data_IF_392185468816
#
_entry.id   IF_392185468816
#
_cell.length_a   1.000
_cell.length_b   1.000
_cell.length_c   1.000
_cell.angle_alpha   90.00
_cell.angle_beta   90.00
_cell.angle_gamma   90.00
#
_symmetry.space_group_name_H-M   'P 1'
#
loop_
_entity.id
_entity.type
_entity.pdbx_description
1 polymer ?
#
# COMPACT_ATOMS: atom_id res chain seq x y z
N UNK A 1 -63.41 42.12 3.07
CA UNK A 1 -63.55 40.50 2.68
C UNK A 1 -63.80 40.61 0.93
N UNK A 2 -62.58 39.43 0.56
CA UNK A 2 -61.33 39.01 1.01
C UNK A 2 -60.53 39.34 0.36
N UNK A 3 -58.95 39.72 0.25
CA UNK A 3 -57.46 38.64 1.14
C UNK A 3 -57.34 37.47 -0.11
N UNK A 4 -56.27 38.32 -0.98
CA UNK A 4 -55.78 37.63 -1.96
C UNK A 4 -54.56 37.58 -1.77
N UNK A 5 -53.82 37.09 -0.57
CA UNK A 5 -52.46 37.10 -0.17
C UNK A 5 -51.69 36.41 -1.27
N UNK A 6 -51.02 37.16 -2.70
CA UNK A 6 -50.35 36.46 -3.58
C UNK A 6 -48.95 35.00 -2.96
N UNK A 7 -48.72 34.33 -2.18
CA UNK A 7 -47.85 33.39 -1.42
C UNK A 7 -46.92 33.31 -2.88
N UNK A 8 -45.66 34.45 -2.59
CA UNK A 8 -44.59 33.95 -4.14
C UNK A 8 -43.90 32.81 -3.01
N UNK A 9 -43.83 31.78 -3.73
CA UNK A 9 -42.98 30.59 -3.48
C UNK A 9 -42.03 30.62 -4.17
N UNK A 10 -40.56 31.43 -3.24
CA UNK A 10 -39.11 31.23 -3.78
C UNK A 10 -39.33 29.92 -3.76
N UNK A 11 -39.18 28.96 -4.86
CA UNK A 11 -38.38 28.02 -5.41
C UNK A 11 -36.78 28.45 -5.09
N UNK A 12 -36.41 27.80 -3.70
CA UNK A 12 -34.39 27.84 -4.01
C UNK A 12 -34.60 26.43 -4.19
N UNK A 13 -34.11 26.80 -5.67
CA UNK A 13 -33.30 25.60 -6.85
C UNK A 13 -31.82 26.02 -5.55
N UNK A 14 -31.80 24.77 -4.76
CA UNK A 14 -30.79 24.45 -4.59
C UNK A 14 -29.46 24.03 -5.49
N UNK A 15 -28.37 25.07 -5.20
CA UNK A 15 -27.44 24.43 -6.25
C UNK A 15 -27.01 22.99 -6.00
N UNK A 16 -27.48 21.96 -6.24
CA UNK A 16 -26.71 20.62 -6.34
C UNK A 16 -25.35 20.71 -6.42
N UNK A 17 -24.05 21.11 -5.45
CA UNK A 17 -22.83 21.48 -5.74
C UNK A 17 -22.09 20.14 -5.59
N UNK A 18 -22.22 19.51 -6.70
CA UNK A 18 -21.79 17.93 -6.92
C UNK A 18 -20.26 18.49 -6.76
N UNK A 19 -19.83 17.55 -5.78
CA UNK A 19 -18.23 17.21 -5.29
C UNK A 19 -17.41 16.87 -6.72
N UNK A 20 -16.63 17.88 -6.63
CA UNK A 20 -15.50 17.91 -8.27
C UNK A 20 -14.60 16.25 -7.65
N UNK A 21 -14.71 15.75 -7.16
CA UNK A 21 -14.43 14.40 -6.97
C UNK A 21 -15.12 13.73 -6.17
N UNK A 22 -14.88 12.34 -6.34
CA UNK A 22 -15.10 10.66 -5.88
C UNK A 22 -13.84 10.49 -4.64
N UNK A 23 -14.50 9.98 -3.43
CA UNK A 23 -13.47 9.62 -2.68
C UNK A 23 -13.93 8.27 -2.00
N UNK A 24 -12.99 7.38 -2.12
CA UNK A 24 -12.74 6.15 -2.01
C UNK A 24 -11.72 5.83 -0.41
N UNK A 25 -12.38 5.42 0.38
CA UNK A 25 -11.36 5.15 1.26
C UNK A 25 -11.97 3.82 2.82
N UNK A 26 -10.65 3.23 3.10
CA UNK A 26 -10.87 1.94 4.23
C UNK A 26 -9.74 1.50 4.63
N UNK A 27 -9.48 0.62 5.03
CA UNK A 27 -8.75 -0.27 6.01
C UNK A 27 -8.18 -1.13 4.55
N UNK A 28 -6.82 -1.69 5.01
CA UNK A 28 -6.22 -2.86 3.98
C UNK A 28 -4.54 -2.87 4.64
N UNK A 29 -4.11 -3.79 4.60
CA UNK A 29 -2.89 -4.52 4.82
C UNK A 29 -1.99 -3.58 6.39
N UNK A 30 -2.81 -3.44 7.23
CA UNK A 30 -2.46 -2.64 8.23
C UNK A 30 -2.76 -1.59 8.37
N UNK A 31 -2.76 -1.08 7.59
CA UNK A 31 -3.10 0.59 7.19
C UNK A 31 -4.38 1.14 6.34
N UNK A 32 -4.77 2.30 6.11
CA UNK A 32 -5.62 2.86 5.43
C UNK A 32 -5.55 3.16 3.79
N UNK A 33 -6.32 3.62 3.24
CA UNK A 33 -6.08 3.54 2.12
C UNK A 33 -7.04 4.65 1.31
N UNK A 34 -6.54 5.67 0.53
CA UNK A 34 -7.70 7.05 -0.10
C UNK A 34 -7.44 6.49 -1.85
N UNK A 35 -8.54 6.59 -2.38
CA UNK A 35 -8.77 6.72 -3.69
C UNK A 35 -9.75 7.89 -3.97
N UNK A 36 -8.91 9.30 -4.59
CA UNK A 36 -9.77 10.22 -4.77
C UNK A 36 -9.38 10.51 -6.66
N UNK A 37 -11.02 10.65 -7.49
CA UNK A 37 -11.02 10.91 -8.67
C UNK A 37 -11.04 11.79 -9.27
N UNK A 38 -11.07 13.05 -9.87
CA UNK A 38 -11.50 14.24 -10.10
C UNK A 38 -12.94 13.77 -10.98
N UNK A 39 -13.91 14.68 -10.69
CA UNK A 39 -15.16 13.77 -11.53
C UNK A 39 -15.57 14.84 -12.76
N UNK A 40 -14.86 15.88 -12.36
CA UNK A 40 -15.17 17.26 -13.48
C UNK A 40 -15.19 17.20 -14.84
N UNK A 41 -13.96 15.99 -15.38
CA UNK A 41 -13.87 15.38 -16.56
C UNK A 41 -14.54 14.24 -17.25
N UNK A 42 -15.51 13.84 -16.08
CA UNK A 42 -16.03 12.79 -16.66
C UNK A 42 -17.38 12.91 -17.42
N UNK A 43 -17.71 13.70 -17.70
CA UNK A 43 -18.54 14.47 -19.31
C UNK A 43 -19.90 13.92 -18.48
N UNK A 44 -20.67 13.77 -17.58
CA UNK A 44 -21.87 13.55 -17.37
C UNK A 44 -22.12 12.12 -16.95
N UNK A 45 -20.77 11.42 -17.03
CA UNK A 45 -21.19 9.63 -17.25
C UNK A 45 -21.65 9.68 -15.44
N UNK A 46 -23.02 8.57 -15.56
CA UNK A 46 -23.20 8.33 -13.98
C UNK A 46 -21.91 7.47 -13.45
N UNK A 47 -21.57 7.89 -12.43
CA UNK A 47 -21.00 7.64 -11.39
C UNK A 47 -21.39 5.89 -10.80
N UNK A 48 -20.82 4.77 -11.33
CA UNK A 48 -21.55 3.17 -9.83
C UNK A 48 -20.58 3.59 -8.76
N UNK A 49 -20.63 4.03 -7.96
CA UNK A 49 -19.82 4.52 -6.93
C UNK A 49 -19.93 2.75 -5.72
N UNK A 50 -20.85 2.86 -5.65
CA UNK A 50 -20.84 0.92 -5.09
C UNK A 50 -19.79 -0.24 -5.85
N UNK A 51 -19.99 0.42 -6.87
CA UNK A 51 -19.50 -1.07 -7.74
C UNK A 51 -18.09 -1.02 -8.35
N UNK A 52 -17.63 0.63 -8.36
CA UNK A 52 -16.04 1.08 -8.27
C UNK A 52 -15.72 0.58 -6.78
N UNK A 53 -16.33 1.15 -5.73
CA UNK A 53 -15.52 0.76 -4.19
C UNK A 53 -15.62 -0.90 -3.94
N UNK A 54 -16.47 -1.55 -4.44
CA UNK A 54 -16.70 -2.84 -4.68
C UNK A 54 -15.05 -3.23 -5.06
N UNK A 55 -15.10 -3.07 -6.63
CA UNK A 55 -13.96 -3.66 -7.16
C UNK A 55 -12.81 -3.12 -6.40
N UNK A 56 -12.26 -1.68 -5.87
CA UNK A 56 -11.37 -1.57 -5.13
C UNK A 56 -10.69 -2.53 -4.23
N UNK A 57 -11.80 -2.56 -3.11
CA UNK A 57 -11.89 -3.22 -2.11
C UNK A 57 -11.67 -5.37 -2.68
N UNK A 58 -12.15 -5.55 -3.57
CA UNK A 58 -12.16 -6.79 -3.85
C UNK A 58 -10.24 -6.77 -4.44
N UNK A 59 -9.89 -6.27 -5.23
CA UNK A 59 -9.14 -6.06 -5.40
C UNK A 59 -7.64 -5.78 -4.25
N UNK A 60 -8.13 -4.85 -3.46
CA UNK A 60 -7.17 -4.82 -2.49
C UNK A 60 -7.26 -6.16 -1.59
N UNK A 61 -8.04 -7.06 -1.45
CA UNK A 61 -8.38 -8.59 -0.73
C UNK A 61 -7.81 -9.52 -1.40
N UNK A 62 -7.57 -9.20 -2.56
CA UNK A 62 -6.85 -10.55 -3.29
C UNK A 62 -5.84 -10.36 -3.13
N UNK A 63 -5.11 -8.80 -3.59
CA UNK A 63 -3.42 -8.65 -2.98
C UNK A 63 -3.01 -8.92 -1.56
N UNK A 64 -3.61 -9.11 -0.42
CA UNK A 64 -3.45 -8.94 0.76
C UNK A 64 -3.86 -10.97 0.89
N UNK A 65 -4.42 -11.61 0.07
CA UNK A 65 -4.75 -12.88 -0.04
C UNK A 65 -3.30 -13.72 -1.04
N UNK A 66 -2.30 -12.75 -1.71
CA UNK A 66 -1.37 -12.99 -2.42
C UNK A 66 0.04 -13.02 -0.94
N UNK A 67 -0.22 -11.61 -0.71
CA UNK A 67 1.12 -10.83 0.02
C UNK A 67 1.43 -10.82 1.54
N UNK A 68 0.34 -10.86 2.44
CA UNK A 68 0.06 -10.63 3.80
C UNK A 68 0.92 -11.77 4.60
N UNK A 69 1.77 -11.08 5.49
CA UNK A 69 1.98 -11.85 5.92
C UNK A 69 1.62 -12.11 7.48
N UNK A 70 0.53 -11.21 7.98
CA UNK A 70 -0.10 -11.77 8.86
C UNK A 70 -1.29 -12.59 8.75
N UNK A 71 -1.65 -13.12 7.80
CA UNK A 71 -2.65 -13.86 6.74
C UNK A 71 -1.83 -15.30 6.87
N UNK A 72 -2.60 -16.15 7.65
CA UNK A 72 -1.76 -17.48 7.19
C UNK A 72 -2.55 -18.60 6.15
N UNK A 73 -3.30 -18.32 5.61
CA UNK A 73 -3.79 -18.46 4.25
C UNK A 73 -3.09 -18.05 2.90
N UNK A 74 -2.35 -16.55 3.59
CA UNK A 74 -1.85 -16.02 2.07
C UNK A 74 -0.46 -17.12 1.36
N UNK A 75 -0.89 -16.46 -0.17
CA UNK A 75 0.46 -17.37 -0.66
C UNK A 75 1.75 -17.23 -0.26
N UNK A 76 2.06 -15.70 0.13
CA UNK A 76 3.09 -15.66 0.92
C UNK A 76 3.48 -16.58 2.02
N UNK A 77 2.46 -16.54 3.48
CA UNK A 77 2.63 -17.66 4.57
C UNK A 77 2.72 -19.12 4.01
N UNK A 78 1.95 -19.18 3.14
CA UNK A 78 2.34 -20.44 2.94
C UNK A 78 3.70 -21.08 1.99
N UNK A 79 4.11 -19.78 1.09
CA UNK A 79 5.54 -20.43 1.01
C UNK A 79 6.59 -20.39 2.25
N UNK A 80 6.07 -19.15 2.89
CA UNK A 80 6.82 -18.95 4.43
C UNK A 80 7.30 -20.46 5.62
N UNK A 81 5.65 -21.35 5.20
CA UNK A 81 5.57 -22.62 5.95
C UNK A 81 6.38 -23.84 5.23
N UNK A 82 6.41 -23.24 4.17
CA UNK A 82 7.17 -24.74 3.05
C UNK A 82 8.46 -25.55 3.41
N UNK A 83 8.98 -26.23 2.78
CA UNK A 83 10.68 -27.30 3.39
C UNK A 83 11.37 -25.87 2.33
N UNK A 84 12.51 -26.28 3.06
CA UNK A 84 13.96 -25.83 2.01
C UNK A 84 14.05 -26.94 1.16
N UNK A 85 14.57 -25.83 -0.68
CA UNK A 85 14.74 -26.86 -1.56
C UNK A 85 13.22 -27.05 -2.46
N UNK A 86 11.95 -27.08 -1.89
CA UNK A 86 10.72 -27.28 -2.55
C UNK A 86 10.59 -26.14 -3.51
N UNK A 87 10.24 -26.80 -4.76
CA UNK A 87 9.32 -25.67 -5.61
C UNK A 87 7.75 -25.06 -5.38
N UNK A 88 7.68 -24.00 -5.44
CA UNK A 88 6.16 -23.52 -5.19
C UNK A 88 5.71 -22.81 -6.33
N UNK A 89 4.58 -22.90 -7.01
CA UNK A 89 3.72 -22.50 -7.65
C UNK A 89 3.28 -20.86 -7.25
N UNK A 90 3.58 -19.90 -7.43
CA UNK A 90 2.69 -18.69 -6.97
C UNK A 90 1.87 -17.76 -8.02
N UNK A 91 0.99 -17.33 -7.56
CA UNK A 91 0.52 -16.33 -8.58
C UNK A 91 0.92 -15.20 -9.35
N UNK A 92 1.11 -14.97 -10.93
CA UNK A 92 2.05 -14.17 -11.65
C UNK A 92 1.71 -12.48 -10.63
N UNK A 93 1.54 -12.18 -9.61
CA UNK A 93 1.58 -11.00 -8.82
C UNK A 93 2.77 -10.89 -8.05
N UNK A 94 2.52 -12.68 -7.13
CA UNK A 94 3.38 -12.50 -6.42
C UNK A 94 4.44 -12.54 -6.83
N UNK A 95 4.83 -13.47 -7.88
CA UNK A 95 5.95 -13.61 -8.59
C UNK A 95 6.65 -12.11 -9.13
N UNK A 96 5.71 -11.14 -9.91
CA UNK A 96 6.74 -9.97 -10.07
C UNK A 96 6.82 -8.89 -9.11
N UNK A 97 6.58 -9.34 -7.72
CA UNK A 97 6.91 -8.51 -7.09
C UNK A 97 8.29 -9.26 -6.32
N UNK A 98 8.26 -10.54 -6.25
CA UNK A 98 9.02 -11.18 -5.98
C UNK A 98 10.68 -10.85 -6.95
N UNK A 99 10.68 -10.89 -8.36
CA UNK A 99 11.28 -10.77 -9.14
C UNK A 99 11.94 -9.07 -8.66
N UNK A 100 11.13 -8.24 -8.94
CA UNK A 100 11.20 -6.85 -8.64
C UNK A 100 11.68 -6.33 -7.23
N UNK A 101 11.25 -7.56 -6.03
CA UNK A 101 12.42 -7.54 -4.72
C UNK A 101 14.32 -8.35 -4.89
N UNK A 102 14.07 -9.35 -6.11
CA UNK A 102 15.49 -9.38 -6.68
C UNK A 102 16.10 -8.62 -7.11
N UNK A 103 15.29 -7.38 -8.30
CA UNK A 103 16.41 -6.88 -8.90
C UNK A 103 16.45 -5.57 -7.83
N UNK A 104 15.70 -4.91 -6.90
CA UNK A 104 16.05 -3.90 -5.72
C UNK A 104 17.06 -4.41 -4.97
N UNK A 105 16.88 -5.71 -4.38
CA UNK A 105 18.23 -6.34 -3.26
C UNK A 105 19.48 -6.06 -4.13
N UNK A 106 19.62 -6.66 -5.34
CA UNK A 106 20.62 -6.58 -6.46
C UNK A 106 21.25 -4.87 -6.56
N UNK A 107 20.51 -4.15 -6.69
CA UNK A 107 20.47 -2.79 -7.21
C UNK A 107 21.34 -1.92 -5.79
N UNK A 108 20.43 -1.93 -5.15
CA UNK A 108 20.46 -1.73 -3.28
C UNK A 108 22.04 -2.37 -2.46
N UNK A 109 22.51 -3.50 -2.98
CA UNK A 109 23.43 -4.36 -2.90
C UNK A 109 23.36 -5.09 -0.93
N UNK A 110 21.85 -5.12 -1.05
CA UNK A 110 21.10 -6.00 0.08
C UNK A 110 20.62 -4.81 1.19
N UNK A 111 20.85 -3.73 0.83
CA UNK A 111 20.26 -3.08 1.85
C UNK A 111 18.39 -3.03 1.82
N UNK A 112 18.10 -3.11 0.39
CA UNK A 112 16.72 -3.71 0.28
C UNK A 112 16.36 -5.64 -0.02
N UNK A 113 16.17 -6.12 1.58
CA UNK A 113 16.15 -7.32 1.37
C UNK A 113 14.74 -7.74 1.84
N UNK A 114 13.69 -8.68 1.30
CA UNK A 114 12.47 -9.44 1.44
C UNK A 114 12.57 -10.16 2.31
N UNK A 115 13.81 -11.20 2.74
CA UNK A 115 14.51 -12.08 3.28
C UNK A 115 14.50 -11.52 5.07
N UNK A 116 14.65 -10.74 5.26
CA UNK A 116 14.54 -9.96 6.80
C UNK A 116 13.25 -10.61 7.55
N UNK A 117 12.63 -11.19 6.75
CA UNK A 117 11.35 -11.59 8.14
C UNK A 117 11.64 -12.35 9.08
N UNK A 118 12.67 -12.79 9.36
CA UNK A 118 13.16 -13.94 10.50
C UNK A 118 13.38 -12.56 11.54
N UNK A 119 14.31 -11.31 11.30
CA UNK A 119 14.78 -10.29 12.12
C UNK A 119 13.69 -9.45 12.01
N UNK A 120 12.95 -9.47 11.34
CA UNK A 120 11.21 -8.30 11.85
C UNK A 120 10.69 -9.08 12.58
N UNK A 121 10.51 -10.01 12.37
CA UNK A 121 9.59 -11.52 13.68
C UNK A 121 10.31 -11.09 14.98
N UNK A 122 11.48 -11.12 14.93
CA UNK A 122 12.34 -11.08 16.22
C UNK A 122 12.59 -9.99 17.11
N UNK A 123 12.49 -9.13 16.31
CA UNK A 123 12.28 -7.61 16.59
C UNK A 123 10.53 -7.14 17.15
N UNK A 124 9.86 -8.08 16.76
CA UNK A 124 8.05 -7.42 17.61
C UNK A 124 7.64 -6.59 16.21
N UNK A 125 8.30 -6.89 15.39
CA UNK A 125 7.43 -5.98 13.65
C UNK A 125 6.66 -6.38 12.70
N UNK A 126 6.71 -8.33 13.44
CA UNK A 126 6.08 -9.61 12.38
C UNK A 126 4.98 -9.80 13.20
N UNK A 127 4.46 -10.91 12.08
CA UNK A 127 2.91 -11.67 13.05
C UNK A 127 2.85 -12.05 14.42
N UNK A 128 4.58 -12.37 14.24
CA UNK A 128 4.56 -13.38 15.87
C UNK A 128 4.91 -12.23 16.73
N UNK A 129 4.64 -11.62 16.57
CA UNK A 129 4.42 -10.18 17.86
C UNK A 129 4.57 -10.61 19.18
N UNK A 130 4.68 -11.21 20.14
CA UNK A 130 5.51 -11.29 21.16
C UNK A 130 6.86 -10.69 21.39
N UNK A 131 6.48 -8.95 21.93
CA UNK A 131 7.21 -7.71 22.45
C UNK A 131 8.13 -8.48 23.63
N UNK A 132 9.23 -8.95 23.83
CA UNK A 132 10.24 -9.69 24.36
C UNK A 132 11.30 -8.11 24.80
N UNK A 133 10.98 -7.42 24.35
CA UNK A 133 12.30 -6.18 24.44
C UNK A 133 13.26 -6.21 23.37
N UNK A 134 14.31 -5.80 23.24
CA UNK A 134 15.25 -5.84 22.55
C UNK A 134 16.30 -6.87 22.60
N UNK A 135 15.85 -7.87 21.21
CA UNK A 135 16.63 -8.88 20.94
C UNK A 135 18.40 -9.50 21.62
N UNK A 136 18.52 -10.68 22.05
CA UNK A 136 20.13 -10.68 22.82
C UNK A 136 20.79 -10.56 21.33
N UNK A 137 22.16 -10.21 21.17
CA UNK A 137 22.86 -10.55 20.26
C UNK A 137 23.32 -11.60 19.51
N UNK A 138 23.29 -12.87 20.58
CA UNK A 138 22.93 -14.16 19.93
C UNK A 138 21.88 -14.65 19.07
N UNK A 139 20.73 -14.06 19.75
CA UNK A 139 19.24 -13.88 18.61
C UNK A 139 19.27 -13.37 17.78
N UNK A 140 20.07 -12.42 17.45
CA UNK A 140 19.94 -11.23 16.28
C UNK A 140 21.45 -12.05 15.49
N UNK A 141 22.23 -12.60 15.86
CA UNK A 141 23.40 -13.16 15.18
C UNK A 141 22.28 -14.99 14.11
N UNK A 142 21.55 -15.10 15.45
CA UNK A 142 21.01 -16.84 14.94
C UNK A 142 19.90 -16.79 13.37
N UNK A 143 18.94 -15.10 13.86
CA UNK A 143 18.31 -15.01 12.91
C UNK A 143 18.69 -14.26 11.13
N UNK A 144 19.87 -13.82 11.43
CA UNK A 144 20.72 -13.40 10.54
C UNK A 144 21.03 -14.06 9.46
N UNK A 145 21.04 -15.32 9.95
CA UNK A 145 21.79 -16.58 8.91
C UNK A 145 20.48 -16.87 7.92
N UNK A 146 19.51 -16.58 8.13
CA UNK A 146 18.02 -16.97 7.77
C UNK A 146 17.80 -15.90 6.97
N UNK A 147 18.81 -14.81 6.79
CA UNK A 147 18.62 -13.35 5.75
C UNK A 147 19.37 -13.60 4.54
N UNK A 148 19.26 -13.64 3.70
CA UNK A 148 19.85 -13.31 2.34
C UNK A 148 19.09 -13.47 0.99
N UNK A 149 18.75 -12.75 0.27
CA UNK A 149 18.14 -12.57 -0.94
C UNK A 149 18.94 -13.61 -1.85
N UNK A 150 20.08 -13.68 -2.00
CA UNK A 150 20.45 -15.08 -3.14
C UNK A 150 20.49 -16.41 -2.71
N UNK A 151 19.79 -16.50 -1.66
CA UNK A 151 18.96 -17.90 -1.40
C UNK A 151 17.58 -17.96 -1.83
N UNK A 152 16.34 -17.17 -1.88
CA UNK A 152 15.49 -17.24 -2.99
C UNK A 152 15.62 -17.03 -4.40
N UNK A 153 15.00 -17.80 -4.87
CA UNK A 153 15.32 -18.13 -6.07
C UNK A 153 13.77 -18.16 -6.93
N UNK A 154 13.65 -17.11 -7.93
CA UNK A 154 12.25 -16.60 -8.24
C UNK A 154 12.54 -17.16 -10.00
N UNK A 155 11.91 -18.09 -10.52
CA UNK A 155 12.54 -18.31 -12.00
C UNK A 155 11.63 -17.35 -12.61
N UNK A 156 12.39 -16.98 -13.94
CA UNK A 156 12.06 -16.17 -14.55
C UNK A 156 10.89 -16.88 -15.87
N UNK A 157 11.26 -18.08 -15.83
CA UNK A 157 10.32 -18.93 -16.70
C UNK A 157 8.96 -20.08 -16.80
N UNK A 158 9.04 -20.03 -15.71
CA UNK A 158 7.55 -20.66 -15.13
C UNK A 158 7.50 -19.64 -13.48
N UNK A 159 6.60 -19.57 -13.01
CA UNK A 159 5.79 -18.92 -11.79
C UNK A 159 6.66 -19.73 -10.59
N UNK A 160 7.22 -20.56 -10.45
CA UNK A 160 8.02 -21.20 -9.35
C UNK A 160 8.55 -20.43 -8.45
N UNK A 161 9.04 -20.34 -7.38
CA UNK A 161 9.77 -20.08 -6.37
C UNK A 161 10.64 -21.06 -5.70
N UNK A 162 11.60 -21.08 -5.11
CA UNK A 162 12.43 -21.90 -4.09
C UNK A 162 13.10 -21.02 -3.41
N UNK A 163 13.47 -21.70 -1.88
CA UNK A 163 14.39 -21.41 -1.10
C UNK A 163 15.63 -22.06 -0.77
N UNK A 164 16.79 -21.75 -1.01
CA UNK A 164 18.00 -22.62 -0.35
C UNK A 164 18.48 -22.61 0.98
N UNK A 165 17.71 -22.15 1.73
CA UNK A 165 17.67 -21.94 3.12
C UNK A 165 16.49 -21.78 3.86
N UNK A 166 16.46 -22.02 5.30
CA UNK A 166 15.36 -21.29 6.03
C UNK A 166 15.19 -19.99 5.89
N UNK A 167 14.79 -19.07 5.00
CA UNK A 167 14.12 -18.13 4.74
C UNK A 167 12.55 -17.82 5.43
N UNK A 168 12.69 -16.34 5.70
CA UNK A 168 11.01 -15.72 6.02
C UNK A 168 11.17 -14.61 4.76
N UNK A 169 9.93 -14.95 4.09
CA UNK A 169 10.13 -13.62 3.07
C UNK A 169 8.78 -12.54 3.79
N UNK A 170 9.26 -11.17 4.12
CA UNK A 170 8.58 -9.82 4.49
C UNK A 170 8.24 -8.85 3.17
N UNK A 171 7.31 -8.91 2.65
CA UNK A 171 6.85 -7.77 1.40
C UNK A 171 6.46 -6.57 2.29
N UNK A 172 6.43 -6.53 2.95
CA UNK A 172 5.70 -4.99 3.66
C UNK A 172 6.66 -3.53 3.36
N UNK A 173 7.87 -3.80 2.71
CA UNK A 173 8.28 -2.73 2.01
C UNK A 173 7.96 -2.63 0.95
N UNK A 174 7.13 -3.43 -0.10
CA UNK A 174 7.06 -3.32 -1.22
C UNK A 174 5.48 -3.64 -1.92
N UNK A 175 5.04 -4.10 -0.64
CA UNK A 175 3.00 -4.60 -1.23
C UNK A 175 2.19 -3.28 -1.17
N UNK A 176 2.53 -2.26 -0.96
CA UNK A 176 1.66 -1.28 -0.77
C UNK A 176 1.84 -0.86 -1.72
N UNK A 177 3.18 -0.50 -2.42
CA UNK A 177 3.57 0.42 -3.71
C UNK A 177 2.54 -0.79 -4.80
N UNK A 178 3.10 -1.93 -4.66
CA UNK A 178 2.32 -2.77 -6.09
C UNK A 178 0.80 -2.65 -5.88
N UNK A 179 0.34 -2.47 -4.86
CA UNK A 179 -1.36 -2.14 -4.57
C UNK A 179 -1.71 -1.00 -5.10
N UNK A 180 -0.89 0.17 -4.86
CA UNK A 180 -0.80 1.28 -5.66
C UNK A 180 -1.20 1.49 -6.82
N UNK A 181 0.07 0.51 -7.64
CA UNK A 181 -0.06 0.27 -9.26
C UNK A 181 -1.36 -0.46 -9.70
N UNK A 182 -1.92 -1.28 -8.88
CA UNK A 182 -2.64 -2.04 -9.17
C UNK A 182 -4.14 -1.39 -9.39
N UNK A 183 -4.36 -0.45 -8.22
CA UNK A 183 -5.66 0.06 -8.11
C UNK A 183 -5.44 1.39 -9.56
N UNK A 184 -4.39 1.70 -9.47
CA UNK A 184 -4.32 2.55 -10.13
C UNK A 184 -4.34 1.86 -11.76
N UNK A 185 -4.43 0.98 -11.76
CA UNK A 185 -4.78 0.28 -13.38
C UNK A 185 -6.11 -0.40 -13.57
N UNK A 186 -6.52 -0.53 -12.58
CA UNK A 186 -7.84 -0.93 -12.05
C UNK A 186 -8.64 0.13 -12.43
N UNK A 187 -8.67 1.97 -12.13
CA UNK A 187 -8.96 3.21 -12.09
C UNK A 187 -9.08 3.03 -13.86
N UNK A 188 -7.69 3.23 -14.44
CA UNK A 188 -7.25 3.41 -16.01
C UNK A 188 -8.21 2.15 -16.71
N UNK A 189 -8.64 1.29 -16.37
CA UNK A 189 -9.56 0.47 -16.97
C UNK A 189 -10.76 0.58 -16.90
N UNK A 190 -11.72 1.18 -16.15
CA UNK A 190 -12.38 1.93 -15.59
C UNK A 190 -13.14 3.07 -16.56
N UNK A 191 -11.79 4.50 -17.07
CA UNK A 191 -11.94 5.00 -18.10
C UNK A 191 -11.34 6.06 -17.05
N UNK A 192 -11.00 5.77 -15.95
CA UNK A 192 -10.29 7.25 -14.92
C UNK A 192 -9.47 7.57 -15.34
N UNK A 193 -9.06 8.66 -15.80
CA UNK A 193 -7.59 9.21 -15.85
C UNK A 193 -7.21 10.33 -14.94
N UNK A 194 -7.81 10.80 -14.10
CA UNK A 194 -7.54 11.51 -13.16
C UNK A 194 -7.78 11.46 -11.81
N UNK A 195 -6.89 10.83 -11.33
CA UNK A 195 -6.99 10.45 -9.92
C UNK A 195 -5.53 10.47 -9.10
N UNK A 196 -6.01 10.24 -7.63
CA UNK A 196 -4.95 9.99 -7.17
C UNK A 196 -5.42 8.79 -5.60
N UNK A 197 -4.27 7.78 -6.05
CA UNK A 197 -4.47 7.00 -5.02
C UNK A 197 -3.42 6.79 -3.72
N UNK A 198 -3.88 6.83 -2.39
CA UNK A 198 -2.47 6.45 -1.75
C UNK A 198 -3.24 4.78 -0.69
N UNK A 199 -2.00 4.72 -0.32
CA UNK A 199 -2.59 3.45 0.65
C UNK A 199 -0.84 3.34 1.78
N UNK A 200 -1.08 3.92 2.77
CA UNK A 200 -0.26 4.14 3.98
C UNK A 200 1.18 4.55 3.65
N UNK A 201 0.75 5.81 2.98
CA UNK A 201 1.61 6.50 2.53
C UNK A 201 2.42 6.62 0.88
N UNK A 202 2.53 5.09 0.37
CA UNK A 202 2.85 5.23 -0.98
C UNK A 202 1.45 5.52 -1.88
N UNK A 203 1.56 5.85 -2.75
CA UNK A 203 0.93 7.06 -3.85
C UNK A 203 1.54 6.70 -5.05
N UNK A 204 0.25 7.19 -5.63
CA UNK A 204 0.26 7.70 -7.61
C UNK A 204 -0.43 8.77 -7.69
N UNK A 205 -0.14 10.11 -8.22
CA UNK A 205 -1.22 10.75 -8.87
C UNK A 205 -1.54 11.01 -10.63
N UNK A 206 -2.47 10.27 -10.74
CA UNK A 206 -2.62 10.39 -12.84
C UNK A 206 -3.35 11.43 -12.74
N UNK A 207 -2.93 12.29 -14.16
CA UNK A 207 -3.56 13.87 -14.71
C UNK A 207 -3.33 14.45 -13.47
N UNK A 208 -5.07 15.26 -13.50
CA UNK A 208 -4.96 16.21 -12.42
C UNK A 208 -6.22 16.75 -11.74
N UNK A 209 -5.98 17.15 -10.91
CA UNK A 209 -6.88 17.61 -9.89
C UNK A 209 -8.11 18.58 -9.82
N UNK A 210 -8.62 19.10 -9.50
CA UNK A 210 -10.34 19.49 -9.48
C UNK A 210 -9.62 21.00 -9.83
N UNK A 211 -10.07 21.88 -11.53
CA UNK A 211 -9.77 22.77 -11.51
C UNK A 211 -8.21 23.08 -12.06
N UNK A 212 -8.15 22.01 -12.97
CA UNK A 212 -6.64 21.58 -13.82
C UNK A 212 -5.46 21.71 -13.15
N UNK A 213 -5.29 22.28 -12.35
CA UNK A 213 -3.71 21.82 -10.97
C UNK A 213 -3.08 20.20 -10.85
N UNK A 214 -2.08 20.30 -10.65
CA UNK A 214 -1.40 19.08 -10.07
C UNK A 214 -2.02 18.90 -8.79
N UNK A 215 -1.96 17.79 -8.78
CA UNK A 215 -1.93 16.97 -7.21
C UNK A 215 -1.02 17.71 -6.07
N UNK A 216 -1.64 18.27 -5.14
CA UNK A 216 -0.74 18.81 -4.08
C UNK A 216 -0.95 17.20 -3.01
N UNK A 217 0.49 16.97 -2.74
CA UNK A 217 0.78 15.74 -1.84
C UNK A 217 1.79 16.12 -0.25
N UNK A 218 1.10 16.10 0.66
CA UNK A 218 2.15 16.80 1.61
C UNK A 218 3.40 15.71 2.21
N UNK A 219 4.82 16.28 2.52
CA UNK A 219 5.34 15.83 2.77
C UNK A 219 5.63 16.06 4.35
N UNK A 220 5.09 14.74 5.52
CA UNK A 220 5.14 15.11 6.64
C UNK A 220 6.29 15.60 7.04
N UNK A 221 6.62 15.99 8.43
CA UNK A 221 7.82 16.22 9.02
C UNK A 221 7.96 14.87 10.22
N UNK A 222 8.88 14.56 10.23
CA UNK A 222 9.27 13.23 10.31
C UNK A 222 8.98 13.44 12.63
N UNK A 223 7.97 13.38 12.85
CA UNK A 223 7.90 13.66 14.09
C UNK A 223 7.03 12.99 14.90
N UNK A 224 7.39 12.56 16.41
CA UNK A 224 6.76 11.60 16.78
C UNK A 224 5.11 12.21 17.72
N UNK A 225 4.97 13.68 17.80
CA UNK A 225 3.90 14.59 18.61
C UNK A 225 2.96 15.17 16.93
N UNK A 226 2.90 14.54 16.09
CA UNK A 226 2.00 14.93 14.90
C UNK A 226 2.44 14.71 13.84
N UNK A 227 1.25 14.93 12.67
CA UNK A 227 1.07 15.39 11.64
C UNK A 227 1.72 17.07 11.41
N UNK A 228 2.59 17.07 11.33
CA UNK A 228 2.75 18.73 10.78
C UNK A 228 3.81 17.99 9.33
N UNK A 229 3.06 19.17 8.38
CA UNK A 229 3.31 19.39 6.90
C UNK A 229 4.51 20.31 6.45
N UNK A 230 5.72 19.28 6.03
CA UNK A 230 7.17 20.10 6.24
C UNK A 230 7.25 20.59 4.87
N UNK A 231 6.18 20.69 3.86
CA UNK A 231 6.01 21.28 2.26
C UNK A 231 5.26 20.04 1.82
N UNK A 232 4.34 21.04 0.64
CA UNK A 232 3.85 20.09 -0.45
C UNK A 232 4.75 20.32 -1.46
N UNK A 233 4.62 19.02 -2.39
CA UNK A 233 4.81 18.51 -4.20
C UNK A 233 3.69 18.54 -5.09
N UNK A 234 3.65 19.18 -5.80
CA UNK A 234 2.78 19.13 -7.18
C UNK A 234 3.25 17.69 -7.69
N UNK A 235 2.09 16.76 -8.25
CA UNK A 235 2.52 15.97 -8.90
C UNK A 235 1.37 15.51 -9.97
N UNK A 236 2.31 14.58 -10.96
CA UNK A 236 1.15 14.61 -11.72
C UNK A 236 1.83 13.51 -12.76
N UNK A 237 0.90 12.13 -13.01
CA UNK A 237 1.94 10.98 -13.70
C UNK A 237 2.87 10.51 -12.93
N UNK A 238 2.82 10.87 -11.45
CA UNK A 238 4.09 10.08 -10.95
C UNK A 238 3.63 9.76 -9.47
N UNK A 239 4.38 8.38 -9.02
CA UNK A 239 4.41 7.30 -8.20
C UNK A 239 5.26 8.09 -6.82
N UNK A 240 4.91 8.25 -5.68
CA UNK A 240 5.92 8.94 -4.18
C UNK A 240 5.74 7.71 -3.49
N UNK A 241 6.72 7.31 -2.61
CA UNK A 241 6.60 6.76 -1.49
C UNK A 241 7.80 7.24 -0.07
N UNK A 242 7.83 7.44 0.51
CA UNK A 242 8.70 7.59 1.93
C UNK A 242 8.44 6.54 2.55
N UNK A 243 9.83 6.57 3.37
CA UNK A 243 10.15 5.74 4.40
C UNK A 243 10.50 6.29 5.69
N UNK A 244 9.93 5.99 6.91
CA UNK A 244 10.79 6.92 7.85
C UNK A 244 10.85 6.44 9.18
N UNK A 245 11.44 6.82 10.08
CA UNK A 245 11.48 5.52 11.73
C UNK A 245 10.44 6.35 12.66
N UNK A 246 9.56 7.02 12.37
CA UNK A 246 8.88 7.78 13.03
C UNK A 246 7.22 7.38 13.49
N UNK A 247 6.72 6.25 12.51
CA UNK A 247 5.67 5.20 12.12
C UNK A 247 5.77 4.15 12.91
N UNK A 248 6.18 3.29 12.86
CA UNK A 248 6.78 1.78 13.35
C UNK A 248 8.15 2.06 13.90
N UNK A 249 7.56 1.88 15.43
CA UNK A 249 9.08 1.90 16.54
C UNK A 249 8.75 1.82 18.16
N UNK A 250 9.39 0.88 18.89
CA UNK A 250 9.67 1.02 20.28
C UNK A 250 10.63 2.10 21.01
N UNK A 251 10.59 2.23 22.18
CA UNK A 251 11.71 2.95 22.67
C UNK A 251 11.87 1.98 24.10
N UNK A 252 13.14 1.57 24.21
CA UNK A 252 13.47 1.06 25.48
C UNK A 252 15.02 1.54 25.62
N UNK A 253 15.14 2.02 27.21
CA UNK A 253 16.35 3.00 27.66
C UNK A 253 16.98 3.94 27.03
N UNK A 254 15.69 4.95 26.21
CA UNK A 254 15.77 6.50 25.73
C UNK A 254 15.87 6.06 24.67
N UNK A 255 16.55 4.56 23.81
CA UNK A 255 16.61 4.28 22.56
C UNK A 255 15.64 4.06 21.39
N UNK A 256 15.88 4.15 20.44
CA UNK A 256 14.69 3.99 19.57
C UNK A 256 15.16 2.73 18.73
N UNK A 257 13.87 1.79 18.38
CA UNK A 257 14.13 0.79 17.76
C UNK A 257 13.11 0.51 16.39
#
# INVERSE_FOLDING_TARGET
MPLITLLFMLVLTGCDQRSSELRFAGKTMGTTYSVVVNQQLLLGQPVKYQALQDQINTELIRINRLMSTYDTASQVSQFNAQSVGETFAVHPDLHRVLRTSQVLSELSGGAFDVTVGALVNLWGFGPEASYPGVPSPLAVKMARKKVGYQALEVNPGNYLIRKRKALYIDLSAIAKGFAVDQLSRLLRAQGYQDFLVEIGGELFASGRAPGNRPWQVGIELPSALGRAIYTNLPLQNMAMATSGDYRNYFEQGGKRY
#
